data_IF_919105184182
#
_entry.id   IF_919105184182
#
_cell.length_a   1.000
_cell.length_b   1.000
_cell.length_c   1.000
_cell.angle_alpha   90.00
_cell.angle_beta   90.00
_cell.angle_gamma   90.00
#
_symmetry.space_group_name_H-M   'P 1'
#
loop_
_entity.id
_entity.type
_entity.pdbx_description
1 polymer ?
#
# COMPACT_ATOMS: atom_id res chain seq x y z
N UNK A 1 -13.11 -0.10 -2.01
CA UNK A 1 -13.26 -1.30 -2.65
C UNK A 1 -12.38 -2.34 -2.04
N UNK A 2 -13.19 -3.50 -1.86
CA UNK A 2 -12.16 -4.74 -1.26
C UNK A 2 -11.46 -5.45 -2.14
N UNK A 3 -9.76 -4.35 -2.48
CA UNK A 3 -8.87 -4.89 -3.05
C UNK A 3 -7.58 -5.02 -2.28
N UNK A 4 -7.10 -6.75 -1.95
CA UNK A 4 -5.87 -6.30 -1.06
C UNK A 4 -4.90 -5.93 -1.86
N UNK A 5 -4.56 -5.18 -0.68
CA UNK A 5 -3.16 -4.53 -1.25
C UNK A 5 -1.59 -4.95 -0.16
N UNK A 6 -0.93 -4.97 -1.21
CA UNK A 6 0.51 -5.03 -0.48
C UNK A 6 1.34 -3.53 -0.43
N UNK A 7 1.61 -2.64 0.71
CA UNK A 7 2.35 -1.81 0.81
C UNK A 7 3.84 -1.81 0.81
N UNK A 8 4.55 -2.15 0.44
CA UNK A 8 6.08 -2.31 0.38
C UNK A 8 7.10 -1.19 0.07
N UNK A 9 7.64 -0.80 1.18
CA UNK A 9 8.58 0.10 1.26
C UNK A 9 9.93 -0.15 1.98
N UNK A 10 11.55 0.61 1.95
CA UNK A 10 12.36 0.31 2.88
C UNK A 10 12.04 0.68 4.09
N UNK A 11 11.50 1.60 4.15
CA UNK A 11 11.64 2.10 6.10
C UNK A 11 10.31 2.04 6.83
N UNK A 12 10.38 1.23 7.92
CA UNK A 12 8.87 0.85 8.38
C UNK A 12 8.35 2.07 8.75
N UNK A 13 8.91 3.16 9.06
CA UNK A 13 8.49 4.69 9.85
C UNK A 13 7.32 4.97 8.61
N UNK A 14 7.91 5.08 7.14
CA UNK A 14 7.07 5.32 5.91
C UNK A 14 5.57 4.56 5.81
N UNK A 15 5.76 3.34 5.74
CA UNK A 15 4.62 2.85 5.93
C UNK A 15 3.51 2.65 7.20
N UNK A 16 4.03 3.52 8.34
CA UNK A 16 3.53 3.60 9.71
C UNK A 16 2.97 4.98 9.33
N UNK A 17 3.28 6.00 8.98
CA UNK A 17 3.00 7.10 8.26
C UNK A 17 1.83 7.05 6.99
N UNK A 18 2.14 5.83 6.30
CA UNK A 18 1.07 5.77 5.17
C UNK A 18 -0.43 5.18 5.51
N UNK A 19 -0.37 4.68 7.01
CA UNK A 19 -1.37 3.94 7.61
C UNK A 19 -1.95 5.00 8.50
N UNK A 20 -1.41 6.19 8.81
CA UNK A 20 -1.82 7.22 9.26
C UNK A 20 -2.40 8.01 8.51
N UNK A 21 -2.08 8.31 7.41
CA UNK A 21 -2.95 9.02 6.30
C UNK A 21 -4.08 8.61 5.41
N UNK A 22 -3.60 6.98 5.22
CA UNK A 22 -5.17 6.63 4.98
C UNK A 22 -6.16 6.40 5.54
N UNK A 23 -6.02 6.29 7.05
CA UNK A 23 -6.78 6.36 8.34
C UNK A 23 -7.29 7.77 8.09
N UNK A 24 -6.31 8.65 8.35
CA UNK A 24 -7.36 10.12 8.23
C UNK A 24 -8.25 10.23 7.16
N UNK A 25 -7.76 9.59 5.93
CA UNK A 25 -9.18 10.30 4.64
C UNK A 25 -10.32 9.25 4.90
N UNK A 26 -9.94 8.03 5.30
CA UNK A 26 -11.18 7.13 5.73
C UNK A 26 -11.56 7.80 6.68
N UNK A 27 -11.56 8.65 7.99
CA UNK A 27 -12.15 8.84 8.93
C UNK A 27 -12.75 10.50 8.49
N UNK A 28 -11.87 11.01 7.58
CA UNK A 28 -12.74 12.04 6.92
C UNK A 28 -14.27 11.65 6.00
N UNK A 29 -14.24 10.75 5.45
CA UNK A 29 -15.09 10.19 4.73
C UNK A 29 -16.39 9.48 5.35
N UNK A 30 -15.56 8.59 6.87
CA UNK A 30 -17.22 8.36 7.86
C UNK A 30 -17.83 9.72 8.46
N UNK A 31 -17.08 10.73 8.58
CA UNK A 31 -17.98 12.23 8.97
C UNK A 31 -18.73 13.00 8.13
N UNK A 32 -17.75 12.71 6.71
CA UNK A 32 -18.81 13.13 5.92
C UNK A 32 -20.34 12.56 5.04
N UNK A 33 -20.10 11.72 5.97
CA UNK A 33 -21.22 10.17 5.97
C UNK A 33 -21.12 9.66 4.46
N UNK A 34 -20.24 9.45 3.97
CA UNK A 34 -20.23 8.79 2.77
C UNK A 34 -19.54 7.45 3.25
N UNK A 35 -19.12 7.10 4.02
CA UNK A 35 -18.52 5.61 4.74
C UNK A 35 -19.38 5.30 5.83
N UNK A 36 -19.34 4.00 6.42
CA UNK A 36 -19.73 3.62 7.86
C UNK A 36 -18.70 3.27 8.32
N UNK A 37 -18.11 3.54 9.77
CA UNK A 37 -17.12 2.91 10.69
C UNK A 37 -16.81 1.71 10.09
N UNK A 38 -17.63 0.74 10.43
CA UNK A 38 -16.99 -0.79 9.89
C UNK A 38 -16.84 -0.98 8.40
N UNK A 39 -17.02 -0.09 7.44
CA UNK A 39 -16.79 -0.19 5.87
C UNK A 39 -15.17 0.67 5.76
N UNK A 40 -14.57 1.43 6.62
CA UNK A 40 -13.26 2.30 7.10
C UNK A 40 -12.82 0.81 7.61
N UNK A 41 -12.82 0.36 8.44
CA UNK A 41 -12.17 -0.65 9.14
C UNK A 41 -11.80 -2.07 8.42
N UNK A 42 -13.10 -2.50 7.43
CA UNK A 42 -12.70 -3.17 6.22
C UNK A 42 -11.51 -2.55 5.27
N UNK A 43 -12.01 -1.76 4.95
CA UNK A 43 -10.87 -1.10 3.93
C UNK A 43 -9.37 -1.18 4.40
N UNK A 44 -8.91 -0.30 5.61
CA UNK A 44 -7.54 -0.63 5.75
C UNK A 44 -7.51 -1.80 6.50
N UNK A 45 -8.23 -2.94 6.44
CA UNK A 45 -8.25 -4.26 7.01
C UNK A 45 -7.58 -4.77 5.46
N UNK A 46 -7.40 -4.59 4.29
CA UNK A 46 -7.14 -4.78 2.96
C UNK A 46 -5.54 -4.28 3.13
N UNK A 47 -5.21 -3.83 3.68
CA UNK A 47 -3.71 -3.12 3.67
C UNK A 47 -2.92 -4.01 4.19
N UNK A 48 -1.81 -4.61 3.70
CA UNK A 48 -0.92 -4.88 4.56
C UNK A 48 0.38 -3.99 4.02
N UNK A 49 0.95 -3.50 5.33
CA UNK A 49 2.55 -3.36 5.10
C UNK A 49 3.57 -4.13 5.19
N UNK A 50 4.66 -4.37 4.01
CA UNK A 50 5.95 -5.26 4.45
C UNK A 50 7.29 -4.44 3.82
N UNK A 51 8.37 -4.47 4.58
CA UNK A 51 9.84 -4.45 4.12
C UNK A 51 10.70 -4.96 2.97
N UNK A 52 9.90 -6.02 2.61
CA UNK A 52 9.93 -6.90 1.47
C UNK A 52 9.39 -8.04 0.42
N UNK A 53 10.08 -8.22 -0.71
CA UNK A 53 8.78 -8.55 -1.62
C UNK A 53 8.35 -9.78 -1.66
N UNK A 54 8.04 -10.51 -0.29
CA UNK A 54 7.05 -12.00 -0.41
C UNK A 54 5.19 -11.67 -0.63
N UNK A 55 5.23 -12.62 -1.47
CA UNK A 55 3.96 -12.73 -2.10
C UNK A 55 3.56 -11.74 -3.07
N UNK A 56 4.51 -10.98 -3.56
CA UNK A 56 4.54 -10.49 -4.96
C UNK A 56 4.47 -11.48 -6.31
N UNK A 57 4.81 -12.32 -6.23
CA UNK A 57 4.74 -13.41 -7.21
C UNK A 57 2.62 -13.99 -7.42
N UNK A 58 2.16 -13.24 -5.92
CA UNK A 58 0.88 -13.52 -6.23
C UNK A 58 -0.05 -12.00 -6.67
N UNK A 59 0.48 -11.04 -6.83
CA UNK A 59 -0.18 -9.87 -7.19
C UNK A 59 -0.24 -9.98 -8.85
N UNK A 60 -1.49 -9.60 -9.13
CA UNK A 60 -1.93 -9.01 -10.30
C UNK A 60 -1.64 -7.93 -11.02
N UNK A 61 -1.33 -7.15 -9.83
CA UNK A 61 -1.07 -5.92 -10.67
C UNK A 61 0.15 -5.36 -9.40
N UNK A 62 0.81 -4.88 -9.75
CA UNK A 62 2.06 -4.02 -9.47
C UNK A 62 2.35 -2.35 -9.84
N UNK A 63 2.29 -1.62 -8.56
CA UNK A 63 2.24 0.12 -9.09
C UNK A 63 3.53 0.16 -8.18
N UNK A 64 4.50 0.81 -9.13
CA UNK A 64 5.49 1.67 -8.89
C UNK A 64 5.18 3.33 -8.18
N UNK A 65 5.44 3.41 -6.98
CA UNK A 65 5.30 4.93 -6.87
C UNK A 65 6.92 5.68 -6.02
N UNK A 66 7.88 4.92 -6.40
CA UNK A 66 9.68 5.70 -6.05
C UNK A 66 9.96 6.91 -6.95
N UNK A 67 10.93 7.37 -6.49
CA UNK A 67 11.55 8.67 -7.51
C UNK A 67 11.95 8.39 -8.80
N UNK A 68 11.73 9.42 -9.18
CA UNK A 68 11.78 9.17 -11.32
C UNK A 68 13.59 9.07 -10.93
N UNK A 69 13.45 7.92 -11.14
CA UNK A 69 15.55 7.64 -11.48
C UNK A 69 15.41 6.48 -12.34
N UNK A 70 15.93 6.40 -13.19
CA UNK A 70 16.01 4.88 -13.90
C UNK A 70 16.52 4.03 -13.67
N UNK A 71 17.93 3.89 -12.94
CA UNK A 71 18.71 2.71 -12.46
C UNK A 71 18.19 2.40 -11.12
N UNK A 72 17.32 3.58 -10.32
CA UNK A 72 16.59 2.78 -9.29
C UNK A 72 15.13 1.86 -9.50
N UNK A 73 14.79 2.31 -10.58
CA UNK A 73 12.98 2.21 -11.04
C UNK A 73 13.61 0.47 -11.97
N UNK A 74 14.59 0.61 -13.01
CA UNK A 74 14.80 -1.02 -13.04
C UNK A 74 15.52 -1.77 -12.17
N UNK A 75 16.36 -0.96 -10.91
CA UNK A 75 16.69 -2.10 -10.10
C UNK A 75 15.21 -2.91 -8.92
N UNK A 76 14.45 -1.89 -8.78
CA UNK A 76 12.97 -2.78 -8.38
C UNK A 76 12.26 -3.34 -9.19
N UNK A 77 12.04 -2.87 -10.63
CA UNK A 77 11.64 -3.77 -11.79
C UNK A 77 12.47 -5.41 -11.56
N UNK A 78 13.25 -5.71 -11.52
CA UNK A 78 14.02 -6.49 -11.76
C UNK A 78 13.99 -7.39 -10.71
N UNK A 79 14.05 -7.08 -9.19
CA UNK A 79 13.56 -7.45 -7.84
C UNK A 79 12.26 -8.13 -8.28
N UNK A 80 11.06 -7.48 -8.45
CA UNK A 80 10.04 -7.73 -8.54
C UNK A 80 9.88 -8.61 -9.56
N UNK A 81 10.54 -9.15 -10.38
CA UNK A 81 10.71 -10.09 -11.98
C UNK A 81 11.49 -11.39 -11.08
N UNK A 82 11.93 -11.56 -10.07
CA UNK A 82 12.03 -12.49 -9.64
C UNK A 82 11.72 -13.45 -8.22
N UNK A 83 10.59 -12.75 -7.83
CA UNK A 83 9.46 -13.14 -7.00
C UNK A 83 8.11 -14.11 -7.52
#
# INVERSE_FOLDING_TARGET
KGVEVLLKDIKQEVISAAYKDIWKSLQRKVRYRSLTKPQAEEQIGNLRGQLDYRNFDKADLVIEAVLERMDLKKTIIGEIETH
#
